data_IF_865513749474
#
_entry.id   IF_865513749474
#
_cell.length_a   1.000
_cell.length_b   1.000
_cell.length_c   1.000
_cell.angle_alpha   90.00
_cell.angle_beta   90.00
_cell.angle_gamma   90.00
#
_symmetry.space_group_name_H-M   'P 1'
#
loop_
_entity.id
_entity.type
_entity.pdbx_description
1 polymer ?
#
# COMPACT_ATOMS: atom_id res chain seq x y z
N UNK A 1 8.03 -25.66 6.08
CA UNK A 1 8.20 -24.82 6.94
C UNK A 1 8.09 -24.60 8.53
N UNK A 2 9.14 -23.67 8.39
CA UNK A 2 8.93 -23.61 10.01
C UNK A 2 8.10 -23.25 11.31
N UNK A 3 7.61 -24.05 11.52
CA UNK A 3 6.40 -23.71 12.68
C UNK A 3 6.22 -22.51 13.42
N UNK A 4 7.27 -22.35 13.97
CA UNK A 4 7.65 -21.09 14.70
C UNK A 4 7.12 -19.79 14.11
N UNK A 5 7.73 -19.81 13.02
CA UNK A 5 7.31 -18.76 11.70
C UNK A 5 6.08 -18.41 11.53
N UNK A 6 5.82 -20.22 11.43
CA UNK A 6 4.10 -19.62 11.19
C UNK A 6 3.22 -19.17 12.46
N UNK A 7 3.96 -19.24 13.54
CA UNK A 7 2.85 -18.98 14.71
C UNK A 7 2.95 -17.75 14.94
N UNK A 8 4.42 -17.01 14.55
CA UNK A 8 4.84 -15.86 14.68
C UNK A 8 3.88 -15.07 14.06
N UNK A 9 3.50 -15.38 12.09
CA UNK A 9 2.93 -14.76 11.54
C UNK A 9 2.03 -14.69 11.82
N UNK A 10 1.10 -15.59 12.21
CA UNK A 10 -0.17 -15.61 12.66
C UNK A 10 -0.71 -14.69 13.95
N UNK A 11 0.35 -14.90 14.63
CA UNK A 11 0.03 -13.98 15.68
C UNK A 11 0.02 -12.50 15.70
N UNK A 12 1.30 -12.37 14.92
CA UNK A 12 0.96 -10.39 14.11
C UNK A 12 0.11 -10.23 13.17
N UNK A 13 -0.55 -11.04 12.39
CA UNK A 13 -1.75 -11.31 11.65
C UNK A 13 -2.66 -10.53 12.83
N UNK A 14 -3.24 -11.43 13.53
CA UNK A 14 -3.97 -10.74 14.66
C UNK A 14 -3.82 -9.87 15.14
N UNK A 15 -2.61 -9.29 15.69
CA UNK A 15 -2.64 -8.21 16.26
C UNK A 15 -2.96 -7.21 14.91
N UNK A 16 -2.65 -7.20 14.20
CA UNK A 16 -3.17 -5.77 13.11
C UNK A 16 -4.39 -6.17 13.26
N UNK A 17 -5.28 -7.66 12.64
CA UNK A 17 -6.66 -7.44 12.93
C UNK A 17 -7.15 -6.66 13.86
N UNK A 18 -6.79 -6.71 15.02
CA UNK A 18 -7.37 -5.93 16.34
C UNK A 18 -7.29 -4.66 16.24
N UNK A 19 -6.51 -3.83 15.85
CA UNK A 19 -5.63 -2.88 15.81
C UNK A 19 -6.61 -2.10 14.62
N UNK A 20 -6.77 -3.07 13.69
CA UNK A 20 -8.13 -2.31 12.81
C UNK A 20 -9.24 -1.61 13.42
N UNK A 21 -9.40 -0.45 13.26
CA UNK A 21 -10.68 -0.13 13.56
C UNK A 21 -12.07 0.00 12.64
N UNK A 22 -12.89 -1.27 12.82
CA UNK A 22 -13.92 -1.48 11.61
C UNK A 22 -14.86 -0.42 11.65
N UNK A 23 -14.90 0.93 12.17
CA UNK A 23 -16.03 1.30 12.24
C UNK A 23 -15.27 2.94 11.08
N UNK A 24 -14.43 2.44 10.39
CA UNK A 24 -13.42 3.56 9.21
C UNK A 24 -14.31 3.01 8.01
N UNK A 25 -14.64 3.99 7.24
CA UNK A 25 -15.14 3.79 5.52
C UNK A 25 -14.08 3.68 4.73
N UNK A 26 -13.71 2.41 4.24
CA UNK A 26 -12.12 2.70 3.21
C UNK A 26 -12.74 3.23 1.54
N UNK A 27 -12.00 3.56 1.20
CA UNK A 27 -12.39 4.11 0.05
C UNK A 27 -11.63 2.85 -0.82
N UNK A 28 -13.14 2.91 -2.09
CA UNK A 28 -12.17 1.69 -3.19
C UNK A 28 -11.96 2.75 -4.45
N UNK A 29 -11.46 2.14 -5.66
CA UNK A 29 -11.07 2.53 -6.56
C UNK A 29 -11.49 1.24 -7.98
N UNK A 30 -11.33 1.69 -9.30
CA UNK A 30 -10.83 1.14 -9.80
C UNK A 30 -9.45 1.30 -9.92
N UNK A 31 -8.60 0.04 -9.88
CA UNK A 31 -7.26 -0.85 -9.88
C UNK A 31 -7.12 -1.24 -10.68
N UNK A 32 -5.37 -1.67 -11.33
CA UNK A 32 -5.10 -2.32 -12.19
C UNK A 32 -4.87 -4.19 -11.80
N UNK A 33 -4.74 -3.88 -10.02
CA UNK A 33 -4.25 -5.17 -9.29
C UNK A 33 -3.43 -5.81 -9.44
N UNK A 34 -2.57 -5.52 -10.60
CA UNK A 34 -1.35 -6.13 -10.54
C UNK A 34 -0.47 -5.30 -11.13
N UNK A 35 -0.28 -3.70 -10.65
CA UNK A 35 0.30 -2.85 -11.22
C UNK A 35 2.32 -2.61 -10.92
N UNK A 36 2.85 -3.74 -11.50
CA UNK A 36 3.91 -3.93 -11.59
C UNK A 36 5.43 -3.09 -12.59
N UNK A 37 6.16 -3.40 -12.64
CA UNK A 37 7.53 -2.95 -13.18
C UNK A 37 7.45 -4.05 -14.79
N UNK A 38 6.91 -4.45 -14.82
CA UNK A 38 6.72 -5.60 -15.73
C UNK A 38 5.41 -5.88 -16.72
N UNK A 39 4.72 -5.33 -15.57
CA UNK A 39 3.35 -5.23 -16.96
C UNK A 39 3.16 -3.55 -17.06
N UNK A 40 4.48 -3.12 -17.62
CA UNK A 40 4.29 -1.74 -18.03
C UNK A 40 5.88 -1.49 -18.96
N UNK A 41 5.27 -0.41 -20.32
CA UNK A 41 6.79 -0.04 -20.73
C UNK A 41 6.81 1.49 -21.16
N UNK A 42 7.40 2.13 -21.18
CA UNK A 42 7.50 3.59 -21.92
C UNK A 42 8.15 3.32 -23.66
N UNK A 43 7.58 4.18 -24.30
CA UNK A 43 7.43 4.55 -25.59
C UNK A 43 7.30 5.40 -25.61
N UNK A 44 8.34 6.55 -26.40
CA UNK A 44 7.83 7.84 -26.93
C UNK A 44 7.26 9.17 -25.64
N UNK A 45 7.46 8.72 -24.40
CA UNK A 45 7.50 8.99 -23.46
C UNK A 45 5.88 9.23 -23.01
N UNK A 46 5.38 7.82 -23.43
CA UNK A 46 4.15 7.41 -22.97
C UNK A 46 3.98 6.35 -22.58
N UNK A 47 3.41 6.01 -21.43
CA UNK A 47 3.26 4.60 -20.56
C UNK A 47 2.17 3.86 -21.34
N UNK A 48 2.55 2.80 -21.26
CA UNK A 48 2.00 1.84 -21.62
C UNK A 48 1.75 0.65 -20.73
N UNK A 49 0.58 0.34 -20.42
CA UNK A 49 -0.04 -0.71 -19.46
C UNK A 49 -0.67 -1.82 -20.28
N UNK A 50 0.15 -3.09 -19.85
CA UNK A 50 -0.75 -4.55 -19.88
C UNK A 50 -0.91 -5.44 -18.94
N UNK A 51 -1.74 -6.42 -19.63
CA UNK A 51 -2.20 -7.11 -18.58
C UNK A 51 -3.06 -7.04 -17.69
N UNK A 52 -4.48 -6.50 -18.02
CA UNK A 52 -5.33 -5.72 -16.99
C UNK A 52 -6.52 -7.07 -17.07
N UNK A 53 -6.26 -8.41 -16.73
CA UNK A 53 -7.22 -9.28 -16.54
C UNK A 53 -7.42 -9.12 -15.12
N UNK A 54 -6.54 -9.17 -14.29
CA UNK A 54 -7.11 -8.70 -12.42
C UNK A 54 -7.69 -7.61 -12.26
N UNK A 55 -8.16 -6.39 -13.31
CA UNK A 55 -8.32 -4.94 -12.76
C UNK A 55 -10.13 -5.34 -12.78
N UNK A 56 -10.26 -4.26 -11.65
CA UNK A 56 -11.95 -4.48 -11.30
C UNK A 56 -11.77 -2.57 -10.56
N UNK A 57 -13.21 -2.93 -10.34
CA UNK A 57 -13.40 -1.45 -9.28
C UNK A 57 -13.72 -1.29 -7.94
N UNK A 58 -13.11 -2.58 -7.38
CA UNK A 58 -13.30 -2.38 -6.08
C UNK A 58 -12.10 -2.81 -5.08
N UNK A 59 -10.70 -2.21 -5.68
CA UNK A 59 -9.68 -2.15 -5.60
C UNK A 59 -9.46 -1.16 -4.26
N UNK A 60 -8.83 -1.42 -3.23
CA UNK A 60 -8.68 -0.25 -2.34
C UNK A 60 -7.59 1.13 -2.31
N UNK A 61 -8.34 2.23 -2.45
CA UNK A 61 -7.39 3.45 -3.14
C UNK A 61 -5.50 3.40 -2.66
N UNK A 62 -4.94 3.96 -3.78
CA UNK A 62 -3.44 3.38 -3.65
C UNK A 62 -2.93 2.25 -3.46
N UNK A 63 -3.83 1.21 -3.84
CA UNK A 63 -3.21 -0.21 -3.85
C UNK A 63 -1.93 -0.29 -4.86
N UNK A 64 -2.57 -0.09 -5.83
CA UNK A 64 -1.52 -0.47 -7.25
C UNK A 64 -0.25 0.81 -7.08
N UNK A 65 -0.59 1.90 -6.33
CA UNK A 65 0.75 2.81 -5.90
C UNK A 65 1.69 1.84 -5.18
N UNK A 66 1.02 1.40 -3.92
CA UNK A 66 1.95 0.83 -2.91
C UNK A 66 2.48 -0.79 -3.87
N UNK A 67 1.65 -1.27 -4.10
CA UNK A 67 1.92 -2.53 -5.28
C UNK A 67 3.41 -2.42 -6.19
N UNK A 68 2.99 -1.26 -7.00
CA UNK A 68 4.30 -0.82 -7.62
C UNK A 68 5.02 -0.77 -6.90
N UNK A 69 5.24 -0.07 -5.83
CA UNK A 69 6.42 0.58 -5.04
C UNK A 69 7.23 -1.18 -4.64
N UNK A 70 6.20 -2.02 -3.71
CA UNK A 70 7.07 -2.98 -3.22
C UNK A 70 7.85 -3.83 -4.32
N UNK A 71 6.94 -4.55 -5.64
CA UNK A 71 7.58 -5.27 -6.25
C UNK A 71 9.06 -4.57 -6.68
N UNK A 72 8.73 -3.56 -6.80
CA UNK A 72 10.08 -2.67 -7.10
C UNK A 72 11.45 -2.70 -6.29
N UNK A 73 11.13 -2.52 -5.06
CA UNK A 73 11.93 -2.29 -3.56
C UNK A 73 11.87 -3.44 -3.87
N UNK A 74 11.22 -4.77 -3.35
CA UNK A 74 11.53 -5.65 -2.58
C UNK A 74 12.10 -6.90 -3.68
N UNK A 75 11.77 -6.95 -5.24
CA UNK A 75 12.15 -7.56 -6.15
C UNK A 75 13.63 -7.69 -7.21
N UNK A 76 13.56 -6.30 -7.43
CA UNK A 76 14.49 -5.58 -8.28
C UNK A 76 15.92 -4.86 -7.20
N UNK A 77 15.52 -4.03 -6.26
CA UNK A 77 16.35 -3.32 -5.63
C UNK A 77 17.06 -3.91 -4.21
N UNK A 78 16.16 -5.43 -3.76
CA UNK A 78 16.61 -5.80 -2.73
C UNK A 78 16.74 -5.07 -1.32
N UNK A 79 15.54 -4.38 -1.59
CA UNK A 79 15.20 -3.13 -0.30
C UNK A 79 15.16 -3.69 0.86
N UNK A 80 15.03 -3.35 2.11
CA UNK A 80 14.61 -3.67 3.16
C UNK A 80 13.59 -2.87 3.71
N UNK A 81 12.61 -2.98 4.36
CA UNK A 81 11.16 -2.42 4.80
C UNK A 81 11.69 -0.91 5.20
N UNK A 82 12.78 -0.67 6.28
CA UNK A 82 12.90 0.84 6.23
C UNK A 82 13.17 1.60 4.81
N UNK A 83 13.99 1.38 4.19
CA UNK A 83 14.30 1.83 2.97
C UNK A 83 12.84 2.31 1.88
N UNK A 84 12.15 0.87 2.10
CA UNK A 84 10.86 0.96 1.74
C UNK A 84 9.92 2.13 2.09
N UNK A 85 9.80 2.02 3.40
CA UNK A 85 8.96 2.77 4.38
C UNK A 85 9.53 4.52 3.97
N UNK A 86 11.09 4.89 4.01
CA UNK A 86 11.39 5.71 3.84
C UNK A 86 11.65 6.51 1.90
N UNK A 87 11.08 5.58 1.06
CA UNK A 87 10.77 5.55 -0.49
C UNK A 87 9.33 6.08 -0.07
N UNK A 88 8.29 5.62 0.20
CA UNK A 88 7.13 5.94 0.28
C UNK A 88 6.87 7.22 0.92
N UNK A 89 7.11 7.38 2.31
CA UNK A 89 7.38 8.94 2.67
C UNK A 89 7.60 10.07 1.38
N UNK A 90 8.89 9.69 1.10
CA UNK A 90 9.54 10.92 0.11
C UNK A 90 8.77 11.04 -1.14
N UNK A 91 8.42 10.06 -1.56
CA UNK A 91 7.16 10.03 -3.04
C UNK A 91 6.14 10.46 -2.58
N UNK A 92 5.40 10.49 -1.32
CA UNK A 92 4.37 11.41 -1.32
C UNK A 92 4.08 12.73 -0.75
N UNK A 93 5.28 13.19 0.25
CA UNK A 93 6.06 14.57 0.69
C UNK A 93 6.33 15.06 -0.78
N UNK A 94 7.24 14.71 -1.50
CA UNK A 94 7.32 14.83 -3.31
C UNK A 94 6.08 15.11 -3.79
N UNK A 95 5.23 14.62 -4.50
CA UNK A 95 4.14 14.48 -5.30
C UNK A 95 3.07 15.57 -4.71
N UNK A 96 2.99 16.36 -4.91
CA UNK A 96 1.47 17.50 -5.40
C UNK A 96 0.39 16.43 -4.88
N UNK A 97 -0.06 15.77 -5.95
CA UNK A 97 -0.91 15.25 -6.22
C UNK A 97 -1.40 13.82 -5.59
N UNK A 98 -0.28 12.65 -4.92
CA UNK A 98 -0.32 11.68 -3.87
C UNK A 98 -0.31 12.53 -2.65
N UNK A 99 0.43 14.11 -2.00
CA UNK A 99 0.11 14.25 -1.02
C UNK A 99 -1.64 14.95 -0.77
N UNK A 100 -2.33 15.46 -1.97
CA UNK A 100 -3.58 16.01 -2.05
C UNK A 100 -4.65 14.61 -1.76
N UNK A 101 -4.88 13.59 -2.11
CA UNK A 101 -4.88 12.40 -1.83
C UNK A 101 -4.97 11.82 -0.93
N UNK A 102 -4.05 11.86 -0.45
CA UNK A 102 -3.58 11.38 1.20
C UNK A 102 -3.91 12.18 2.33
N UNK A 103 -4.71 13.70 1.72
CA UNK A 103 -4.75 14.87 2.67
C UNK A 103 -6.65 14.48 2.39
N UNK A 104 -7.04 14.56 0.98
CA UNK A 104 -9.08 14.22 0.79
C UNK A 104 -8.92 12.78 1.15
N UNK A 105 -8.34 12.47 1.76
CA UNK A 105 -9.37 10.64 2.25
C UNK A 105 -8.92 10.25 3.41
N UNK A 106 -7.72 11.45 3.76
CA UNK A 106 -7.82 11.07 5.97
C UNK A 106 -6.37 10.10 5.63
N UNK A 107 -5.99 9.19 4.79
CA UNK A 107 -5.40 8.05 4.45
C UNK A 107 -3.72 8.46 5.71
N UNK A 108 -3.69 7.74 6.88
CA UNK A 108 -2.54 7.68 7.80
C UNK A 108 -1.44 6.88 7.51
N UNK A 109 -0.38 6.90 7.09
CA UNK A 109 0.60 6.35 6.56
C UNK A 109 1.56 6.16 7.47
N UNK A 110 0.93 5.28 8.74
CA UNK A 110 1.76 4.57 9.64
C UNK A 110 2.17 3.34 9.68
N UNK A 111 3.20 2.71 9.41
CA UNK A 111 4.09 1.52 9.35
C UNK A 111 4.51 1.73 11.38
N UNK A 112 3.38 0.55 11.51
CA UNK A 112 3.55 0.22 12.22
C UNK A 112 4.98 -1.05 12.61
N UNK A 113 5.58 -0.68 12.83
CA UNK A 113 6.92 -1.55 12.89
C UNK A 113 6.79 -2.47 14.15
N UNK A 114 6.46 -3.80 13.52
CA UNK A 114 6.37 -4.72 14.35
C UNK A 114 7.87 -5.18 14.74
N UNK A 115 8.19 -4.96 15.65
CA UNK A 115 9.57 -4.86 16.25
C UNK A 115 9.87 -6.58 16.37
N UNK A 116 10.26 -6.98 15.89
CA UNK A 116 10.83 -8.86 15.97
C UNK A 116 11.01 -8.93 14.61
N UNK A 117 12.15 -9.40 14.08
CA UNK A 117 12.55 -10.56 12.98
C UNK A 117 11.73 -11.39 12.51
N UNK A 118 10.34 -10.41 12.04
CA UNK A 118 9.84 -11.06 10.56
C UNK A 118 9.47 -10.18 10.06
N UNK A 119 10.08 -10.05 8.80
CA UNK A 119 9.81 -8.98 7.42
C UNK A 119 8.33 -9.49 6.85
N UNK A 120 7.15 -8.89 8.01
CA UNK A 120 5.64 -9.01 7.64
C UNK A 120 5.42 -7.52 7.74
N UNK A 121 4.92 -7.26 6.39
CA UNK A 121 4.64 -5.81 6.32
C UNK A 121 3.46 -5.51 6.44
N UNK A 122 2.67 -4.93 6.87
CA UNK A 122 1.17 -4.53 7.96
C UNK A 122 1.25 -3.67 7.23
N UNK A 123 0.03 -2.75 6.35
CA UNK A 123 -0.27 -1.47 6.34
C UNK A 123 -1.42 -1.31 7.20
N UNK A 124 -1.32 0.03 8.06
CA UNK A 124 -2.40 -0.08 8.52
C UNK A 124 -3.19 1.44 7.82
N UNK A 125 -3.63 1.57 6.76
CA UNK A 125 -4.90 2.49 6.32
C UNK A 125 -5.75 2.77 7.47
N UNK A 126 -5.84 4.05 8.34
CA UNK A 126 -6.61 4.97 8.90
C UNK A 126 -7.24 5.82 8.01
N UNK A 127 -8.32 5.37 7.40
CA UNK A 127 -8.96 6.03 6.41
C UNK A 127 -10.29 6.97 7.63
N UNK A 128 -9.70 8.14 7.81
CA UNK A 128 -11.19 9.06 8.35
C UNK A 128 -12.08 9.45 7.95
N UNK A 129 -13.10 9.22 8.33
CA UNK A 129 -14.61 9.80 7.41
C UNK A 129 -14.02 11.52 6.90
N UNK A 130 -14.67 11.47 5.90
CA UNK A 130 -15.03 13.23 5.50
C UNK A 130 -16.13 13.36 6.34
N UNK A 131 -16.49 14.61 7.38
CA UNK A 131 -17.56 14.83 7.42
C UNK A 131 -18.36 15.65 6.22
N UNK A 132 -19.14 14.65 5.84
CA UNK A 132 -19.91 15.62 4.75
C UNK A 132 -21.01 16.58 5.34
N UNK A 133 -20.98 17.23 6.20
CA UNK A 133 -21.75 17.90 6.46
C UNK A 133 -21.56 19.57 6.16
N UNK A 134 -20.22 19.54 5.30
CA UNK A 134 -19.07 20.82 5.03
C UNK A 134 -19.39 20.79 3.20
N UNK A 135 -20.47 20.43 2.87
CA UNK A 135 -20.70 19.96 1.05
C UNK A 135 -21.87 21.22 1.05
#
# INVERSE_FOLDING_TARGET
>A
FDKNKIEILIKNMKTILESLNTEKEISFAYGHNDFTPWNMFIENNHLYLFDWELAKNDIVLLYDFFHFIFQSQILISKSDYKSIYEVIVTLIKNNSRLKDIVQKYNIDINVTSLENETNIFAYKFNCHTLDTSKI
#
